data_IF_031534692682
#
_entry.id   IF_031534692682
#
_cell.length_a   1.000
_cell.length_b   1.000
_cell.length_c   1.000
_cell.angle_alpha   90.00
_cell.angle_beta   90.00
_cell.angle_gamma   90.00
#
_symmetry.space_group_name_H-M   'P 1'
#
loop_
_entity.id
_entity.type
_entity.pdbx_description
1 polymer ?
#
# COMPACT_ATOMS: atom_id res chain seq x y z
N UNK A 1 -13.51 -2.83 5.93
CA UNK A 1 -14.17 -1.79 4.84
C UNK A 1 -15.35 -2.60 4.24
N UNK A 2 -15.09 -3.62 3.31
CA UNK A 2 -16.31 -3.93 2.83
C UNK A 2 -17.98 -3.86 3.63
N UNK A 3 -17.80 -4.40 5.44
CA UNK A 3 -18.85 -4.40 5.72
C UNK A 3 -19.29 -3.21 5.77
N UNK A 4 -18.22 -1.94 6.33
CA UNK A 4 -18.43 -0.62 6.66
C UNK A 4 -19.32 0.16 4.96
N UNK A 5 -18.66 0.16 4.22
CA UNK A 5 -18.99 0.33 2.94
C UNK A 5 -20.60 0.14 2.53
N UNK A 6 -20.71 -1.12 2.99
CA UNK A 6 -22.04 -2.05 2.29
C UNK A 6 -23.12 -1.20 3.65
N UNK A 7 -22.65 -1.25 4.92
CA UNK A 7 -23.81 -0.71 5.97
C UNK A 7 -23.89 0.82 5.38
N UNK A 8 -22.84 1.69 5.08
CA UNK A 8 -22.97 3.27 4.54
C UNK A 8 -24.01 3.52 3.71
N UNK A 9 -23.64 2.40 2.59
CA UNK A 9 -24.93 2.07 1.36
C UNK A 9 -26.07 2.22 1.72
N UNK A 10 -26.39 0.77 2.45
CA UNK A 10 -27.89 0.81 3.42
C UNK A 10 -28.22 1.91 4.02
N UNK A 11 -27.43 2.53 4.86
CA UNK A 11 -27.84 3.88 5.51
C UNK A 11 -27.83 5.20 4.20
N UNK A 12 -27.36 5.40 3.76
CA UNK A 12 -27.69 6.14 2.51
C UNK A 12 -29.38 6.39 1.90
N UNK A 13 -29.89 4.52 2.29
CA UNK A 13 -31.20 5.17 1.21
C UNK A 13 -32.33 5.45 2.52
N UNK A 14 -31.61 5.10 3.67
CA UNK A 14 -33.19 5.63 4.94
C UNK A 14 -32.89 6.89 5.28
N UNK A 15 -31.86 7.99 4.92
CA UNK A 15 -31.73 9.26 5.48
C UNK A 15 -31.96 9.97 4.50
N UNK A 16 -33.08 10.60 5.50
CA UNK A 16 -33.49 12.22 4.33
C UNK A 16 -32.81 13.18 4.32
N UNK A 17 -32.11 13.59 5.38
CA UNK A 17 -31.10 14.93 6.06
C UNK A 17 -30.25 14.83 4.62
N UNK A 18 -29.80 15.89 3.65
CA UNK A 18 -29.15 15.87 2.72
C UNK A 18 -27.39 16.39 3.06
N UNK A 19 -27.78 16.98 4.33
CA UNK A 19 -25.96 16.68 4.47
C UNK A 19 -25.57 15.65 5.44
N UNK A 20 -26.29 15.02 6.12
CA UNK A 20 -25.87 13.47 6.30
C UNK A 20 -25.79 12.80 5.35
N UNK A 21 -26.60 12.42 4.64
CA UNK A 21 -26.19 11.66 3.01
C UNK A 21 -25.29 12.49 2.22
N UNK A 22 -24.73 13.28 2.01
CA UNK A 22 -23.06 13.81 1.70
C UNK A 22 -21.96 13.37 2.55
N UNK A 23 -22.12 13.39 3.50
CA UNK A 23 -21.25 13.02 4.50
C UNK A 23 -21.47 10.89 4.43
N UNK A 24 -21.66 10.65 4.64
CA UNK A 24 -21.98 9.31 4.09
C UNK A 24 -21.47 9.06 3.14
N UNK A 25 -22.09 9.86 1.43
CA UNK A 25 -21.36 9.52 0.26
C UNK A 25 -19.57 9.48 0.43
N UNK A 26 -19.51 10.47 1.06
CA UNK A 26 -17.65 10.89 1.51
C UNK A 26 -17.17 9.14 1.87
N UNK A 27 -17.91 9.12 2.89
CA UNK A 27 -17.47 7.73 3.70
C UNK A 27 -17.39 6.46 2.48
N UNK A 28 -18.36 6.75 1.98
CA UNK A 28 -18.53 5.51 0.97
C UNK A 28 -17.32 5.03 -0.19
N UNK A 29 -16.71 6.40 -0.49
CA UNK A 29 -16.06 6.75 -1.25
C UNK A 29 -14.05 6.63 -0.79
N UNK A 30 -14.40 7.08 0.38
CA UNK A 30 -13.39 6.78 0.93
C UNK A 30 -12.63 5.28 1.46
N UNK A 31 -13.59 4.55 1.51
CA UNK A 31 -13.86 2.92 1.77
C UNK A 31 -13.92 2.41 0.18
N UNK A 32 -13.92 2.71 -0.67
CA UNK A 32 -14.07 2.71 -2.45
C UNK A 32 -12.39 2.36 -2.46
N UNK A 33 -11.56 3.75 -2.07
CA UNK A 33 -10.75 3.64 -2.58
C UNK A 33 -9.72 2.98 -1.46
N UNK A 34 -9.78 3.03 -0.34
CA UNK A 34 -9.16 2.15 0.76
C UNK A 34 -9.11 0.75 0.43
N UNK A 35 -10.51 0.12 -0.19
CA UNK A 35 -10.10 -1.31 -0.59
C UNK A 35 -9.72 -1.55 -2.54
N UNK A 36 -9.61 -0.80 -3.26
CA UNK A 36 -8.70 -0.78 -4.51
C UNK A 36 -7.12 -0.57 -3.87
N UNK A 37 -6.90 0.33 -3.24
CA UNK A 37 -5.79 -0.25 -2.34
C UNK A 37 -5.43 -0.86 -1.53
N UNK A 38 -5.98 -1.90 -1.11
CA UNK A 38 -6.04 -2.90 -0.39
C UNK A 38 -5.76 -4.23 -1.31
N UNK A 39 -6.73 -3.81 -2.46
CA UNK A 39 -6.55 -5.33 -2.95
C UNK A 39 -4.96 -5.03 -4.37
N UNK A 40 -5.17 -3.92 -4.50
CA UNK A 40 -3.74 -4.06 -5.30
C UNK A 40 -2.48 -4.18 -4.64
N UNK A 41 -2.44 -3.66 -3.35
CA UNK A 41 -1.19 -4.06 -2.15
C UNK A 41 -1.22 -5.97 -1.80
N UNK A 42 -2.45 -6.49 -2.10
CA UNK A 42 -2.03 -8.19 -1.66
C UNK A 42 -1.94 -8.53 -2.68
N UNK A 43 -2.57 -8.10 -3.95
CA UNK A 43 -1.77 -8.58 -5.33
C UNK A 43 -0.37 -8.50 -5.27
N UNK A 44 0.41 -7.56 -4.86
CA UNK A 44 1.77 -6.71 -5.29
C UNK A 44 2.51 -7.95 -4.19
N UNK A 45 1.97 -8.19 -2.93
CA UNK A 45 2.63 -8.79 -1.95
C UNK A 45 2.42 -10.51 -2.29
N UNK A 46 1.40 -11.28 -3.12
CA UNK A 46 0.98 -12.03 -3.85
C UNK A 46 2.09 -12.94 -5.22
N UNK A 47 2.63 -11.58 -5.95
CA UNK A 47 3.47 -11.52 -6.85
C UNK A 47 4.84 -11.51 -6.20
N UNK A 48 5.35 -10.75 -4.69
CA UNK A 48 6.33 -11.25 -4.33
C UNK A 48 6.59 -12.73 -3.64
N UNK A 49 5.83 -13.13 -3.02
CA UNK A 49 5.89 -14.79 -2.78
C UNK A 49 6.01 -15.47 -3.65
N UNK A 50 5.39 -15.04 -4.38
CA UNK A 50 5.07 -16.25 -5.87
C UNK A 50 6.63 -16.59 -6.35
N UNK A 51 7.19 -14.90 -6.36
CA UNK A 51 9.20 -14.82 -6.73
C UNK A 51 10.10 -15.44 -5.32
N UNK A 52 9.89 -15.49 -5.05
CA UNK A 52 10.44 -15.64 -3.79
C UNK A 52 10.61 -17.92 -3.89
N UNK A 53 9.07 -18.27 -3.58
CA UNK A 53 9.19 -19.32 -3.98
C UNK A 53 8.60 -20.66 -4.99
N UNK A 54 9.21 -19.53 -6.45
CA UNK A 54 8.77 -19.88 -7.74
C UNK A 54 7.53 -20.40 -7.40
N UNK A 55 6.69 -20.00 -7.51
CA UNK A 55 5.24 -20.59 -7.60
C UNK A 55 4.52 -19.44 -9.03
N UNK A 56 2.97 -19.69 -8.58
CA UNK A 56 2.54 -19.34 -9.88
C UNK A 56 2.30 -18.02 -9.95
N UNK A 57 2.35 -17.07 -10.78
CA UNK A 57 1.96 -15.29 -10.00
C UNK A 57 0.53 -15.22 -10.14
N UNK A 58 -0.24 -14.44 -9.76
CA UNK A 58 -1.74 -14.09 -9.41
C UNK A 58 -2.39 -13.78 -10.34
N UNK A 59 -3.45 -14.27 -11.05
CA UNK A 59 -4.35 -13.98 -12.32
C UNK A 59 -4.52 -12.47 -12.22
N UNK A 60 -3.79 -11.55 -13.05
CA UNK A 60 -4.04 -10.54 -13.21
C UNK A 60 -5.55 -9.67 -13.15
N UNK A 61 -6.39 -11.13 -14.01
CA UNK A 61 -7.93 -10.63 -13.85
C UNK A 61 -8.63 -10.29 -12.67
N UNK A 62 -8.18 -10.99 -11.81
CA UNK A 62 -8.98 -11.38 -10.38
C UNK A 62 -8.57 -9.75 -9.53
N UNK A 63 -7.82 -9.04 -9.88
CA UNK A 63 -7.17 -7.74 -9.21
C UNK A 63 -8.28 -7.00 -10.30
N UNK A 64 -7.97 -7.08 -11.73
CA UNK A 64 -9.06 -5.69 -12.25
C UNK A 64 -10.62 -5.92 -11.86
N UNK A 65 -11.35 -7.21 -11.41
CA UNK A 65 -12.83 -7.00 -10.83
C UNK A 65 -13.08 -6.15 -9.71
N UNK A 66 -12.01 -5.82 -9.11
CA UNK A 66 -11.93 -4.76 -7.67
C UNK A 66 -11.85 -3.12 -8.43
N UNK A 67 -11.63 -3.35 -8.94
CA UNK A 67 -11.70 -1.87 -9.79
C UNK A 67 -13.09 -0.70 -10.01
N UNK A 68 -13.03 0.03 -9.12
CA UNK A 68 -14.57 0.82 -9.12
C UNK A 68 -14.81 1.63 -10.16
N UNK A 69 -16.06 1.51 -10.62
CA UNK A 69 -16.36 2.35 -11.84
C UNK A 69 -15.82 3.73 -11.99
N UNK A 70 -15.77 4.55 -10.99
CA UNK A 70 -15.26 5.81 -11.31
C UNK A 70 -13.43 5.87 -11.76
N UNK A 71 -12.70 4.88 -11.32
CA UNK A 71 -11.15 4.31 -11.68
C UNK A 71 -11.07 3.74 -13.14
N UNK A 72 -12.02 2.84 -13.05
CA UNK A 72 -12.41 1.89 -14.69
C UNK A 72 -12.37 3.02 -15.52
N UNK A 73 -13.42 4.26 -15.65
CA UNK A 73 -13.61 5.26 -16.43
C UNK A 73 -12.52 6.42 -16.62
N UNK A 74 -11.81 6.60 -15.61
CA UNK A 74 -10.43 7.20 -15.71
C UNK A 74 -9.48 6.40 -16.27
N UNK A 75 -9.05 5.57 -16.17
CA UNK A 75 -8.21 4.29 -17.13
C UNK A 75 -8.78 4.47 -18.37
N UNK A 76 -9.99 3.93 -18.42
CA UNK A 76 -10.46 4.23 -19.98
C UNK A 76 -10.25 5.39 -20.97
N UNK A 77 -10.31 6.39 -20.36
CA UNK A 77 -10.20 7.63 -20.55
C UNK A 77 -8.28 7.33 -21.31
N UNK A 78 -7.39 7.26 -20.31
CA UNK A 78 -6.22 7.00 -20.49
C UNK A 78 -6.17 5.67 -22.08
N UNK A 79 -6.87 5.70 -22.04
CA UNK A 79 -6.82 4.09 -23.34
C UNK A 79 -6.06 2.98 -22.66
N UNK A 80 -5.62 3.24 -21.35
CA UNK A 80 -4.95 1.78 -20.79
C UNK A 80 -5.42 1.36 -19.49
N UNK A 81 -6.35 0.30 -19.52
CA UNK A 81 -6.94 -1.02 -18.36
C UNK A 81 -5.80 -2.11 -18.21
N UNK A 82 -5.00 -1.97 -17.59
CA UNK A 82 -3.95 -3.24 -16.98
C UNK A 82 -3.90 -3.14 -15.61
N UNK A 83 -3.50 -4.06 -14.90
CA UNK A 83 -2.69 -3.67 -13.68
C UNK A 83 -1.59 -2.92 -13.44
N UNK A 84 -0.94 -2.90 -14.36
CA UNK A 84 0.36 -1.92 -14.41
C UNK A 84 -0.49 -0.20 -14.28
N UNK A 85 -0.88 -0.02 -14.94
CA UNK A 85 -2.30 1.65 -14.76
C UNK A 85 -2.76 2.04 -13.96
N UNK A 86 -3.76 0.62 -13.20
CA UNK A 86 -4.29 0.45 -11.99
C UNK A 86 -2.99 0.93 -10.62
N UNK A 87 -2.02 0.00 -10.51
CA UNK A 87 -1.11 0.63 -9.64
C UNK A 87 -0.44 1.32 -9.89
N UNK A 88 -0.54 2.39 -10.66
CA UNK A 88 0.21 3.85 -11.28
C UNK A 88 -0.76 4.86 -10.67
N UNK A 89 -2.21 4.80 -10.79
CA UNK A 89 -3.31 5.07 -10.61
C UNK A 89 -3.11 5.51 -8.83
N UNK A 90 -3.40 4.26 -8.41
CA UNK A 90 -3.00 3.97 -6.70
C UNK A 90 -1.78 5.05 -6.31
N UNK A 91 -0.73 4.18 -6.98
CA UNK A 91 0.71 5.41 -6.26
C UNK A 91 0.61 6.50 -6.59
N UNK A 92 -0.42 7.53 -7.43
CA UNK A 92 -0.52 8.68 -7.86
C UNK A 92 -1.49 9.50 -6.52
N UNK A 93 -2.70 8.73 -6.18
CA UNK A 93 -3.11 9.05 -5.04
C UNK A 93 -2.92 8.84 -3.87
N UNK A 94 -1.82 8.32 -3.48
CA UNK A 94 -1.87 8.08 -2.31
C UNK A 94 0.65 8.32 -2.42
N UNK A 95 0.97 9.27 -2.00
CA UNK A 95 2.30 9.24 -2.28
C UNK A 95 3.44 8.23 -1.29
N UNK A 96 2.43 8.42 -0.23
CA UNK A 96 2.80 7.58 0.75
C UNK A 96 3.01 6.15 0.46
N UNK A 97 2.52 5.37 -0.23
CA UNK A 97 2.76 4.14 -0.92
C UNK A 97 4.20 4.20 -1.57
N UNK A 98 4.27 5.69 -2.30
CA UNK A 98 5.43 5.67 -3.21
C UNK A 98 6.62 5.77 -2.35
N UNK A 99 6.62 6.12 -1.06
CA UNK A 99 7.93 6.53 -0.07
C UNK A 99 7.64 4.98 0.58
N UNK A 100 6.60 3.74 1.01
CA UNK A 100 7.38 3.06 1.29
C UNK A 100 8.23 2.08 0.36
N UNK A 101 7.48 1.89 -1.16
CA UNK A 101 8.22 1.66 -2.31
C UNK A 101 9.47 1.92 -2.30
N UNK A 102 10.33 3.34 -2.34
CA UNK A 102 10.96 4.34 -2.75
C UNK A 102 12.14 4.07 -1.42
N UNK A 103 11.26 3.91 0.05
CA UNK A 103 12.12 3.27 1.32
C UNK A 103 12.31 2.29 1.38
N UNK A 104 12.53 1.29 0.26
CA UNK A 104 13.25 -0.11 -0.24
C UNK A 104 15.28 0.12 0.11
N UNK A 105 15.16 1.51 0.94
CA UNK A 105 16.82 1.71 1.05
C UNK A 105 17.10 2.56 2.30
N UNK A 106 15.92 2.30 3.21
CA UNK A 106 16.11 3.46 4.51
C UNK A 106 15.76 2.78 5.64
N UNK A 107 15.47 1.70 6.00
CA UNK A 107 14.87 1.13 7.08
C UNK A 107 15.37 0.44 7.98
N UNK A 108 16.86 0.29 7.65
CA UNK A 108 17.78 -0.35 8.28
C UNK A 108 18.43 1.17 8.63
N UNK A 109 18.37 2.29 9.82
CA UNK A 109 19.45 2.70 10.53
C UNK A 109 20.84 1.85 10.61
N UNK A 110 21.07 1.17 9.79
CA UNK A 110 22.36 0.61 10.29
C UNK A 110 23.34 1.29 11.20
N UNK A 111 23.47 1.52 12.18
CA UNK A 111 24.51 1.71 12.97
C UNK A 111 25.87 1.41 12.28
N UNK A 112 26.47 2.25 12.11
CA UNK A 112 27.52 2.05 11.71
C UNK A 112 28.99 0.75 12.48
N UNK A 113 28.99 0.18 11.83
CA UNK A 113 30.18 -0.93 12.67
C UNK A 113 30.59 0.30 13.80
N UNK A 114 31.00 0.46 14.71
CA UNK A 114 31.94 0.97 15.77
C UNK A 114 33.11 0.08 15.29
N UNK A 115 34.15 0.80 14.52
CA UNK A 115 35.46 -0.08 13.94
C UNK A 115 36.39 0.62 15.52
N UNK A 116 36.10 -0.02 16.72
CA UNK A 116 36.82 -0.46 17.61
C UNK A 116 38.64 -0.22 17.36
N UNK A 117 39.01 1.22 16.90
CA UNK A 117 40.72 1.13 16.45
C UNK A 117 41.06 2.42 17.52
N UNK A 118 41.43 2.76 18.26
CA UNK A 118 42.73 1.90 19.14
C UNK A 118 42.90 2.68 20.29
N UNK A 119 43.85 1.86 20.99
CA UNK A 119 44.88 1.90 22.25
C UNK A 119 45.05 2.93 23.23
N UNK A 120 45.11 2.39 24.24
CA UNK A 120 45.42 3.05 25.61
C UNK A 120 45.96 2.42 26.65
N UNK A 121 47.47 1.53 26.93
CA UNK A 121 48.31 2.80 26.65
C UNK A 121 48.57 2.33 28.48
N UNK A 122 49.12 1.74 28.98
CA UNK A 122 49.95 1.84 30.27
C UNK A 122 50.24 0.66 31.09
N UNK A 123 51.27 0.14 31.14
CA UNK A 123 52.50 -0.15 31.89
C UNK A 123 51.66 -0.91 33.48
N UNK A 124 52.53 -1.96 33.91
CA UNK A 124 53.69 -2.32 35.24
C UNK A 124 53.80 -3.70 34.56
N UNK A 125 55.05 -4.08 35.37
CA UNK A 125 55.83 -5.17 35.74
C UNK A 125 55.61 -5.31 37.24
N UNK A 126 55.69 -6.75 37.03
CA UNK A 126 56.44 -8.01 38.30
C UNK A 126 55.70 -9.32 37.61
N UNK A 127 57.27 -10.17 37.83
CA UNK A 127 57.74 -10.64 38.44
C UNK A 127 57.45 -11.43 40.07
N UNK A 128 56.98 -12.68 39.87
CA UNK A 128 57.63 -13.85 40.39
C UNK A 128 56.67 -14.99 40.03
#
# INVERSE_FOLDING_TARGET
DHKLKHMAELQQSVVTDQDTRLQIQGQILQWEENLERLHCEQFRLRCYMASLQSGELPNPKSLLTHVSRPTKNTLNKLGVFTVSSFHAFICARSPSLLNNLLAGRGATKRRPPMLSRSNSGSSRRSMQ
#
